data_IF_488592641692
#
_entry.id   IF_488592641692
#
_cell.length_a   1.000
_cell.length_b   1.000
_cell.length_c   1.000
_cell.angle_alpha   90.00
_cell.angle_beta   90.00
_cell.angle_gamma   90.00
#
_symmetry.space_group_name_H-M   'P 1'
#
loop_
_entity.id
_entity.type
_entity.pdbx_description
1 polymer ?
#
# COMPACT_ATOMS: atom_id res chain seq x y z
N UNK A 1 0.77 1.82 10.23
CA UNK A 1 2.19 2.82 9.72
C UNK A 1 3.41 2.17 10.14
N UNK A 2 4.42 1.43 9.19
CA UNK A 2 5.47 0.42 9.73
C UNK A 2 6.85 1.73 10.19
N UNK A 3 6.88 2.79 9.06
CA UNK A 3 8.08 3.45 9.10
C UNK A 3 7.61 5.16 8.98
N UNK A 4 7.84 6.03 9.58
CA UNK A 4 7.41 7.31 9.69
C UNK A 4 8.52 8.41 9.86
N UNK A 5 8.73 8.83 9.05
CA UNK A 5 9.34 10.27 8.63
C UNK A 5 8.73 11.84 8.81
N UNK A 6 9.52 12.67 8.58
CA UNK A 6 8.67 14.33 8.40
C UNK A 6 8.52 13.66 7.21
N UNK A 7 9.32 13.36 5.93
CA UNK A 7 9.10 13.27 4.22
C UNK A 7 7.99 12.51 3.94
N UNK A 8 8.13 11.45 4.81
CA UNK A 8 7.80 9.56 3.79
C UNK A 8 7.22 9.18 5.03
N UNK A 9 5.98 8.68 5.04
CA UNK A 9 5.35 6.97 5.82
C UNK A 9 5.00 6.36 5.17
N UNK A 10 5.52 5.06 5.41
CA UNK A 10 5.61 3.26 4.70
C UNK A 10 4.34 2.70 5.56
N UNK A 11 3.37 2.26 4.85
CA UNK A 11 2.09 1.67 5.12
C UNK A 11 3.05 -0.09 4.80
N UNK A 12 2.49 -0.97 6.04
CA UNK A 12 3.25 -1.98 6.46
C UNK A 12 2.06 -2.99 6.75
N UNK A 13 1.95 -4.34 6.15
CA UNK A 13 0.88 -5.12 6.83
C UNK A 13 -1.10 -4.90 6.54
N UNK A 14 -0.80 -4.32 5.09
CA UNK A 14 -2.03 -4.68 4.66
C UNK A 14 -3.14 -5.75 4.35
N UNK A 15 -3.74 -6.04 5.16
CA UNK A 15 -4.98 -7.14 4.94
C UNK A 15 -6.13 -6.85 5.21
N UNK A 16 -6.93 -7.69 4.41
CA UNK A 16 -8.57 -8.01 4.68
C UNK A 16 -9.53 -9.47 4.43
N UNK A 17 -9.89 -8.95 5.33
CA UNK A 17 -10.72 -9.79 5.88
C UNK A 17 -11.46 -11.03 4.23
N UNK A 18 -11.32 -12.18 4.98
CA UNK A 18 -11.45 -13.11 3.35
C UNK A 18 -12.81 -12.90 3.22
N UNK A 19 -13.86 -12.59 3.98
CA UNK A 19 -15.40 -12.44 3.24
C UNK A 19 -15.70 -11.19 2.55
N UNK A 20 -14.62 -10.33 2.70
CA UNK A 20 -14.97 -8.91 2.22
C UNK A 20 -13.28 -8.32 0.92
N UNK A 21 -13.15 -9.79 0.66
CA UNK A 21 -12.47 -9.80 -0.54
C UNK A 21 -13.42 -9.77 -1.64
N UNK A 22 -12.90 -9.55 -3.46
CA UNK A 22 -13.88 -9.54 -4.07
C UNK A 22 -14.82 -8.61 -4.33
N UNK A 23 -15.09 -7.63 -3.34
CA UNK A 23 -16.00 -6.60 -3.38
C UNK A 23 -15.71 -5.39 -3.78
N UNK A 24 -14.65 -4.88 -4.34
CA UNK A 24 -14.14 -3.68 -4.52
C UNK A 24 -13.68 -2.37 -3.53
N UNK A 25 -13.77 -3.13 -2.11
CA UNK A 25 -14.27 -2.17 -1.10
C UNK A 25 -12.47 -2.03 -0.83
N UNK A 26 -11.13 -2.74 -1.11
CA UNK A 26 -9.81 -2.52 -1.29
C UNK A 26 -9.21 -1.06 -1.25
N UNK A 27 -9.72 -0.30 -2.28
CA UNK A 27 -9.33 0.51 -3.10
C UNK A 27 -10.12 2.00 -2.06
N UNK A 28 -11.07 2.06 -1.69
CA UNK A 28 -11.83 2.71 -0.57
C UNK A 28 -11.19 2.69 0.52
N UNK A 29 -10.50 1.73 1.30
CA UNK A 29 -10.38 1.38 2.27
C UNK A 29 -8.74 2.30 2.61
N UNK A 30 -8.16 1.56 1.65
CA UNK A 30 -6.61 2.12 1.32
C UNK A 30 -6.63 3.28 1.01
N UNK A 31 -7.57 4.49 0.19
CA UNK A 31 -7.68 6.06 0.35
C UNK A 31 -7.70 6.03 1.41
N UNK A 32 -8.78 5.64 2.28
CA UNK A 32 -9.00 6.41 3.59
C UNK A 32 -7.37 6.12 4.36
N UNK A 33 -6.72 5.14 4.62
CA UNK A 33 -5.50 5.20 4.91
C UNK A 33 -4.81 5.99 4.83
N UNK A 34 -4.58 6.15 3.02
CA UNK A 34 -3.57 7.65 2.71
C UNK A 34 -3.99 8.67 3.25
N UNK A 35 -5.22 9.06 3.27
CA UNK A 35 -5.63 10.14 3.45
C UNK A 35 -5.09 10.38 5.36
N UNK A 36 -5.32 9.48 5.86
CA UNK A 36 -4.91 9.48 7.29
C UNK A 36 -3.34 9.89 7.67
N UNK A 37 -2.86 9.09 6.75
CA UNK A 37 -0.95 8.92 6.51
C UNK A 37 -0.66 10.26 6.26
N UNK A 38 -1.31 10.97 4.71
CA UNK A 38 -1.03 12.16 4.80
C UNK A 38 -0.45 13.11 6.14
N UNK A 39 -1.58 13.09 6.87
CA UNK A 39 -1.48 14.38 7.77
C UNK A 39 -0.28 14.10 8.80
N UNK A 40 0.50 13.18 8.87
CA UNK A 40 1.88 12.80 9.11
C UNK A 40 2.94 13.21 8.00
N UNK A 41 2.76 12.80 6.74
CA UNK A 41 4.31 12.50 6.32
C UNK A 41 2.86 13.45 4.48
N UNK A 42 3.88 13.96 3.64
CA UNK A 42 3.49 14.85 2.46
C UNK A 42 3.64 13.14 1.70
N UNK A 43 4.66 12.38 1.69
CA UNK A 43 4.80 10.80 0.64
C UNK A 43 3.98 10.04 1.80
N UNK A 44 3.66 8.96 1.26
CA UNK A 44 3.17 7.53 1.07
C UNK A 44 3.65 6.15 0.35
N UNK A 45 4.83 5.22 0.80
CA UNK A 45 4.73 4.35 0.03
C UNK A 45 4.55 3.41 1.15
N UNK A 46 4.91 2.10 -0.28
CA UNK A 46 4.86 0.91 0.20
C UNK A 46 5.54 -0.25 -0.16
N UNK A 47 5.51 -1.40 0.27
CA UNK A 47 6.32 -2.18 -0.80
C UNK A 47 5.05 -3.59 -0.64
N UNK A 48 5.11 -4.13 -2.36
CA UNK A 48 3.93 -5.30 -2.55
C UNK A 48 4.70 -5.91 -3.46
N UNK A 49 4.64 -7.60 -3.58
CA UNK A 49 5.20 -8.36 -4.20
C UNK A 49 4.69 -8.61 -5.79
N UNK A 50 5.45 -8.50 -6.31
CA UNK A 50 4.84 -8.79 -7.75
C UNK A 50 3.80 -9.72 -8.19
N UNK A 51 3.84 -10.45 -7.54
CA UNK A 51 2.20 -11.49 -7.89
C UNK A 51 1.40 -11.42 -6.80
N UNK A 52 1.59 -10.18 -6.54
CA UNK A 52 -0.25 -9.82 -6.12
C UNK A 52 -0.63 -8.69 -6.35
N UNK A 53 -1.21 -9.91 -7.67
CA UNK A 53 -2.10 -8.41 -8.72
C UNK A 53 -3.15 -7.92 -8.01
N UNK A 54 -3.68 -8.55 -7.22
CA UNK A 54 -4.83 -7.68 -6.25
C UNK A 54 -4.50 -6.77 -5.55
N UNK A 55 -3.63 -6.47 -4.99
CA UNK A 55 -2.73 -5.41 -4.12
C UNK A 55 -2.09 -4.28 -4.92
N UNK A 56 -1.59 -4.83 -6.07
CA UNK A 56 -1.46 -3.86 -7.18
C UNK A 56 -2.24 -3.34 -7.94
N UNK A 57 -3.10 -3.81 -8.32
CA UNK A 57 -4.77 -3.29 -9.01
C UNK A 57 -5.41 -2.01 -7.86
N UNK A 58 -5.28 -2.36 -6.44
CA UNK A 58 -5.65 -1.86 -5.67
C UNK A 58 -4.80 -0.56 -5.38
N UNK A 59 -3.53 -0.79 -5.43
CA UNK A 59 -2.70 0.65 -5.52
C UNK A 59 -2.72 1.90 -6.57
N UNK A 60 -2.97 0.91 -7.81
CA UNK A 60 -2.92 1.96 -8.89
C UNK A 60 -4.17 2.54 -9.01
N UNK A 61 -5.08 1.97 -8.18
CA UNK A 61 -6.74 2.77 -8.16
C UNK A 61 -6.76 3.69 -7.10
N UNK A 62 -6.07 3.70 -6.27
CA UNK A 62 -5.80 4.85 -5.08
C UNK A 62 -4.83 5.89 -6.23
N UNK A 63 -3.93 5.92 -6.54
CA UNK A 63 -3.10 6.43 -7.14
C UNK A 63 -1.57 6.54 -6.80
N UNK A 64 -1.14 5.11 -6.66
CA UNK A 64 0.03 5.20 -6.40
C UNK A 64 1.12 4.53 -7.59
N UNK A 65 2.44 5.04 -7.73
CA UNK A 65 2.90 4.85 -8.54
C UNK A 65 4.47 3.61 -8.56
N UNK A 66 4.17 2.83 -8.93
CA UNK A 66 5.94 2.30 -9.21
C UNK A 66 7.04 3.11 -9.24
N UNK A 67 7.94 3.09 -8.23
CA UNK A 67 8.88 3.79 -7.77
C UNK A 67 9.75 2.95 -8.09
N UNK A 68 10.06 1.63 -7.77
CA UNK A 68 11.25 0.71 -8.34
C UNK A 68 10.51 -0.89 -7.79
N UNK A 69 12.09 -1.79 -8.15
CA UNK A 69 11.53 -2.98 -7.79
C UNK A 69 12.63 -3.23 -6.92
N UNK A 70 12.59 -4.30 -6.23
CA UNK A 70 13.17 -5.26 -5.20
C UNK A 70 13.54 -6.42 -4.99
N UNK A 71 14.38 -7.51 -5.36
CA UNK A 71 14.37 -8.30 -4.96
C UNK A 71 15.40 -9.18 -4.01
N UNK A 72 14.55 -9.80 -3.08
CA UNK A 72 15.41 -10.87 -1.98
C UNK A 72 16.25 -11.91 -2.55
N UNK A 73 17.17 -11.51 -2.51
CA UNK A 73 18.43 -12.57 -3.00
C UNK A 73 18.94 -13.64 -2.11
N UNK A 74 18.35 -15.03 -1.84
CA UNK A 74 19.07 -15.54 -0.75
C UNK A 74 19.85 -16.65 -1.06
N UNK A 75 21.01 -16.79 -1.00
CA UNK A 75 22.44 -17.58 -0.88
C UNK A 75 22.20 -18.48 0.43
#
# INVERSE_FOLDING_TARGET
IGLLSSRCAQIQGVWMAPAARGRGLAASAMAAVVDYVRLQAPVVSLYVNAYNTPALRTYERVGFERRGTFATVLY
#
